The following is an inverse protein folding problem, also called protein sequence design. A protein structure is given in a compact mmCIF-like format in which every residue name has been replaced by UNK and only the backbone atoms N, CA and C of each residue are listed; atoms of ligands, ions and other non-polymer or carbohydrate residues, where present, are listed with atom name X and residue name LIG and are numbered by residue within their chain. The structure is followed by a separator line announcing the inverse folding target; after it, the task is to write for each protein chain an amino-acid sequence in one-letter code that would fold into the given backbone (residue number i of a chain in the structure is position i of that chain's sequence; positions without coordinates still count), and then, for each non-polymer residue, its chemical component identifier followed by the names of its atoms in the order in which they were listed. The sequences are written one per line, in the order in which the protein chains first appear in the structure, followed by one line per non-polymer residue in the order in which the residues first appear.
data_IF_947611708354
#
_entry.id   IF_947611708354
#
_cell.length_a   1.000
_cell.length_b   1.000
_cell.length_c   1.000
_cell.angle_alpha   90.00
_cell.angle_beta   90.00
_cell.angle_gamma   90.00
#
_symmetry.space_group_name_H-M   'P 1'
#
loop_
_entity.id
_entity.type
_entity.pdbx_description
1 polymer ?
#
# COMPACT_ATOMS: atom_id res chain seq x y z
N UNK A 1 -3.94 -9.98 8.67
CA UNK A 1 -3.63 -8.49 9.09
C UNK A 1 -2.00 -8.05 8.57
N UNK A 2 -1.21 -9.02 9.14
CA UNK A 2 -0.03 -9.29 9.24
C UNK A 2 0.36 -9.16 7.50
N UNK A 3 -0.18 -10.07 6.14
CA UNK A 3 -0.33 -10.25 5.29
C UNK A 3 -0.69 -8.91 4.80
N UNK A 4 -1.82 -8.46 4.83
CA UNK A 4 -2.40 -7.17 4.55
C UNK A 4 -1.23 -6.04 4.25
N UNK A 5 -0.64 -5.93 5.35
CA UNK A 5 0.33 -5.11 5.94
C UNK A 5 1.69 -5.14 5.38
N UNK A 6 2.44 -6.20 5.28
CA UNK A 6 3.16 -6.79 4.20
C UNK A 6 2.69 -6.50 2.71
N UNK A 7 1.78 -6.59 2.13
CA UNK A 7 1.45 -6.25 1.07
C UNK A 7 1.64 -5.07 0.57
N UNK A 8 1.06 -4.00 1.49
CA UNK A 8 0.82 -2.75 1.34
C UNK A 8 2.61 -2.32 1.69
N UNK A 9 2.93 -2.60 2.64
CA UNK A 9 4.51 -2.18 2.57
C UNK A 9 5.31 -2.39 1.00
N UNK A 10 5.27 -3.66 0.63
CA UNK A 10 5.97 -4.11 -0.85
C UNK A 10 5.72 -3.10 -1.54
N UNK A 11 4.26 -2.40 -1.63
CA UNK A 11 3.88 -1.59 -3.10
C UNK A 11 4.13 -0.29 -2.25
N UNK A 12 4.46 0.29 -1.60
CA UNK A 12 5.01 1.69 -1.33
C UNK A 12 6.73 1.61 -0.57
N UNK A 13 7.01 0.82 -1.47
CA UNK A 13 8.53 0.67 -1.81
C UNK A 13 9.02 0.28 -0.13
N UNK A 14 9.13 -0.31 0.41
CA UNK A 14 9.79 -1.13 2.12
C UNK A 14 9.80 -2.51 1.07
N UNK A 15 10.99 -2.95 1.71
CA UNK A 15 11.59 -4.01 1.43
C UNK A 15 12.16 -4.92 2.55
N UNK A 16 11.97 -5.94 2.18
CA UNK A 16 12.25 -6.65 3.58
C UNK A 16 13.44 -7.31 2.84
N UNK A 17 14.50 -6.82 4.26
CA UNK A 17 15.98 -7.27 3.99
C UNK A 17 16.23 -8.30 4.96
N UNK A 18 17.14 -9.23 4.49
CA UNK A 18 17.70 -10.57 5.56
C UNK A 18 19.11 -9.96 5.36
N UNK A 19 19.65 -8.91 6.37
CA UNK A 19 20.79 -8.76 6.69
C UNK A 19 21.58 -9.47 7.42
N UNK A 20 22.01 -10.12 6.69
CA UNK A 20 23.65 -10.92 6.96
C UNK A 20 24.95 -10.01 7.31
N UNK A 21 25.01 -9.27 8.00
CA UNK A 21 25.85 -8.72 8.79
C UNK A 21 27.15 -9.52 8.89
N UNK A 22 28.41 -9.26 7.97
CA UNK A 22 28.98 -10.34 8.25
C UNK A 22 30.23 -9.88 9.97
N UNK A 23 30.19 -9.17 10.41
CA UNK A 23 31.36 -8.40 11.29
C UNK A 23 30.60 -8.44 12.50
N UNK A 24 29.83 -8.36 12.69
CA UNK A 24 28.86 -8.23 13.98
C UNK A 24 28.68 -9.47 14.55
N UNK A 25 28.27 -10.43 15.36
CA UNK A 25 27.88 -11.51 15.70
C UNK A 25 26.22 -11.62 15.72
N UNK A 26 25.58 -10.58 15.94
CA UNK A 26 24.01 -10.26 15.96
C UNK A 26 23.24 -10.79 14.78
N UNK A 27 22.82 -11.75 15.25
CA UNK A 27 21.77 -12.30 14.22
C UNK A 27 20.95 -11.66 14.21
N UNK A 28 20.51 -10.16 13.64
CA UNK A 28 19.33 -9.95 13.60
C UNK A 28 18.15 -10.75 12.88
N UNK A 29 16.81 -10.44 13.91
CA UNK A 29 16.06 -11.21 13.35
C UNK A 29 15.79 -11.04 11.94
N UNK A 30 15.68 -12.33 11.30
CA UNK A 30 15.05 -12.82 9.86
C UNK A 30 13.37 -11.66 9.45
N UNK A 31 13.95 -10.82 8.75
CA UNK A 31 12.30 -10.00 8.44
C UNK A 31 11.77 -8.81 8.48
N UNK A 32 13.39 -7.50 9.19
CA UNK A 32 13.17 -6.34 9.32
C UNK A 32 12.77 -5.90 7.96
N UNK A 33 11.98 -4.57 8.58
CA UNK A 33 11.62 -3.87 6.80
C UNK A 33 12.67 -2.45 6.66
N UNK A 34 12.76 -2.31 5.94
CA UNK A 34 13.68 -1.24 5.16
C UNK A 34 12.78 0.00 4.82
N UNK A 35 12.70 1.03 5.07
CA UNK A 35 12.27 2.26 4.61
C UNK A 35 13.03 2.59 3.23
N UNK A 36 11.67 2.95 2.03
CA UNK A 36 12.14 3.94 0.83
C UNK A 36 12.75 4.96 0.96
N UNK A 37 12.86 5.55 1.86
CA UNK A 37 13.27 6.71 2.33
C UNK A 37 14.79 6.91 2.65
N UNK A 38 14.98 5.93 3.60
CA UNK A 38 16.62 5.82 4.05
C UNK A 38 17.12 4.44 4.41
N UNK A 39 17.94 3.60 3.05
CA UNK A 39 18.59 2.79 3.76
C UNK A 39 19.40 2.09 4.28
N UNK A 40 19.41 3.15 5.85
CA UNK A 40 20.63 2.48 6.90
C UNK A 40 20.03 2.83 8.15
N UNK A 41 18.64 3.04 8.45
CA UNK A 41 17.43 3.07 9.35
C UNK A 41 16.50 1.56 9.60
N UNK A 42 17.05 1.09 10.39
CA UNK A 42 15.89 -0.09 10.55
C UNK A 42 14.73 0.97 11.42
N UNK A 43 13.46 0.65 10.47
CA UNK A 43 12.14 1.35 11.05
C UNK A 43 11.36 -0.19 11.40
N UNK A 44 10.75 -0.13 12.19
CA UNK A 44 9.53 -1.18 13.06
C UNK A 44 8.80 -0.53 11.70
N UNK A 45 8.01 -1.41 10.73
CA UNK A 45 7.11 -1.19 10.01
C UNK A 45 6.33 -0.43 10.58
N UNK A 46 5.48 0.56 10.25
CA UNK A 46 4.66 1.74 10.87
C UNK A 46 3.11 0.65 10.41
N UNK A 47 2.23 0.61 12.05
CA UNK A 47 1.50 -0.40 11.88
C UNK A 47 -0.16 0.96 10.48
N UNK A 48 0.15 0.90 9.78
CA UNK A 48 -0.32 1.29 8.62
C UNK A 48 -2.17 0.67 8.82
N UNK A 49 -2.87 -0.08 9.79
CA UNK A 49 -4.32 -0.47 10.33
C UNK A 49 -4.32 0.05 11.24
N UNK A 50 -3.72 0.95 11.73
CA UNK A 50 -3.90 1.21 13.45
C UNK A 50 -3.64 3.29 13.50
N UNK A 51 -2.63 3.33 12.31
CA UNK A 51 -2.05 5.25 12.59
C UNK A 51 -2.59 4.98 11.07
N UNK A 52 -4.14 6.23 10.99
CA UNK A 52 -4.08 7.27 10.05
C UNK A 52 -2.72 7.95 9.45
N UNK A 53 -1.91 8.61 10.70
CA UNK A 53 -1.02 9.16 9.76
C UNK A 53 -0.03 8.52 9.03
N UNK A 54 0.13 7.44 9.48
CA UNK A 54 1.09 6.73 8.51
C UNK A 54 0.50 5.90 7.03
N UNK A 55 -0.57 6.12 7.21
CA UNK A 55 -1.06 5.98 5.67
C UNK A 55 -0.99 7.52 4.90
N UNK A 56 -0.98 8.22 5.47
CA UNK A 56 -1.15 9.51 4.91
C UNK A 56 0.47 10.08 4.67
N UNK A 57 1.36 8.90 5.71
CA UNK A 57 2.74 9.71 5.14
C UNK A 57 3.31 8.51 3.77
N UNK A 58 2.81 7.50 3.56
CA UNK A 58 3.86 6.56 3.28
C UNK A 58 2.33 6.09 1.91
N UNK A 59 1.21 5.61 2.33
CA UNK A 59 0.71 5.07 1.51
C UNK A 59 -0.02 6.18 0.08
N UNK A 60 -0.83 7.12 0.96
CA UNK A 60 -1.79 7.70 0.34
C UNK A 60 -0.80 8.39 -1.08
N UNK A 61 0.24 9.21 -0.54
CA UNK A 61 1.25 9.81 -1.78
C UNK A 61 1.44 8.89 -2.46
N UNK A 62 2.11 8.00 -2.71
CA UNK A 62 2.02 6.50 -3.61
C UNK A 62 1.01 5.96 -4.20
N UNK A 63 0.16 6.10 -4.04
CA UNK A 63 -1.41 5.07 -4.73
C UNK A 63 -1.82 6.70 -5.17
N UNK A 64 -1.86 7.94 -5.11
CA UNK A 64 -2.02 9.13 -5.85
C UNK A 64 -0.89 8.97 -7.13
N UNK A 65 0.02 8.65 -6.84
CA UNK A 65 0.89 8.58 -8.18
C UNK A 65 0.73 7.61 -9.18
N UNK A 66 0.86 6.23 -8.64
CA UNK A 66 0.01 5.36 -9.56
C UNK A 66 -1.35 5.39 -9.84
N UNK A 67 -2.50 5.90 -9.59
CA UNK A 67 -3.40 6.28 -10.56
C UNK A 67 -3.29 7.42 -11.17
N UNK A 68 -2.32 8.68 -10.77
CA UNK A 68 -2.06 9.87 -12.09
C UNK A 68 -2.03 9.19 -13.28
N UNK A 69 -0.55 8.10 -12.87
CA UNK A 69 -0.12 7.55 -13.61
C UNK A 69 -1.18 6.38 -15.12
N UNK A 70 -2.05 5.79 -14.33
CA UNK A 70 -2.66 5.12 -14.92
C UNK A 70 -3.92 5.31 -15.06
N UNK A 71 -4.20 6.34 -15.02
CA UNK A 71 -5.38 6.99 -15.43
C UNK A 71 -5.57 7.89 -16.45
N UNK A 72 -3.62 8.38 -16.63
CA UNK A 72 -3.20 10.00 -17.02
C UNK A 72 -4.03 11.04 -17.01
N UNK A 73 -3.73 11.31 -14.94
CA UNK A 73 -5.02 12.27 -14.73
C UNK A 73 -4.41 12.78 -13.89
N UNK A 74 -4.91 14.26 -13.47
CA UNK A 74 -4.45 15.03 -12.35
C UNK A 74 -4.39 14.90 -11.16
N UNK A 75 -3.27 15.35 -9.87
CA UNK A 75 -3.62 14.60 -9.04
C UNK A 75 -5.09 14.85 -8.00
N UNK A 76 -6.00 15.88 -8.04
CA UNK A 76 -6.92 16.50 -7.72
C UNK A 76 -8.18 14.99 -8.08
N UNK A 77 -7.65 14.57 -9.34
CA UNK A 77 -8.92 13.44 -10.30
C UNK A 77 -8.31 12.27 -8.96
N UNK A 78 -7.42 11.95 -9.01
CA UNK A 78 -6.27 11.02 -8.39
C UNK A 78 -7.14 11.28 -6.95
N UNK A 79 -6.63 11.88 -6.02
CA UNK A 79 -7.55 12.14 -4.94
C UNK A 79 -8.69 11.88 -4.51
N UNK A 80 -9.54 12.17 -5.51
CA UNK A 80 -11.33 11.91 -5.40
C UNK A 80 -11.66 10.44 -5.59
N UNK A 81 -10.63 9.92 -6.68
CA UNK A 81 -10.53 8.21 -6.69
C UNK A 81 -10.33 7.72 -5.57
N UNK A 82 -9.55 7.97 -4.95
CA UNK A 82 -8.70 7.57 -3.73
C UNK A 82 -9.77 7.56 -2.46
N UNK A 83 -10.25 8.80 -2.57
CA UNK A 83 -11.07 9.24 -1.06
C UNK A 83 -12.59 8.54 -1.89
N UNK A 84 -13.12 8.17 -2.79
CA UNK A 84 -14.30 7.60 -2.76
C UNK A 84 -14.06 5.82 -2.30
N UNK A 85 -12.73 5.48 -2.65
CA UNK A 85 -12.75 3.61 -2.43
C UNK A 85 -12.62 3.66 -1.42
N UNK A 86 -11.91 4.71 -0.57
CA UNK A 86 -11.75 4.49 1.09
C UNK A 86 -12.82 4.92 1.59
N UNK A 87 -14.03 5.82 1.08
CA UNK A 87 -15.50 6.01 1.82
C UNK A 87 -16.22 4.66 1.65
N UNK A 88 -15.88 4.03 1.06
CA UNK A 88 -16.87 2.72 0.21
C UNK A 88 -16.47 1.62 1.45
N UNK A 89 -15.37 1.30 1.90
CA UNK A 89 -14.57 0.66 2.83
C UNK A 89 -14.67 1.19 4.42
N UNK A 90 -14.57 2.55 4.31
CA UNK A 90 -15.27 2.95 5.76
C UNK A 90 -16.34 2.48 6.74
N UNK A 91 -17.87 2.66 5.15
CA UNK A 91 -19.05 2.10 5.30
C UNK A 91 -19.28 0.64 5.98
N UNK A 92 -18.30 0.19 5.63
CA UNK A 92 -18.50 -1.34 6.36
C UNK A 92 -17.09 -1.61 7.25
N UNK A 93 -16.62 -0.64 7.93
CA UNK A 93 -15.05 -0.91 8.33
C UNK A 93 -15.00 0.19 10.09
N UNK A 94 -16.16 0.94 9.65
CA UNK A 94 -16.53 2.11 11.09
C UNK A 94 -16.35 0.94 12.23
N UNK A 95 -15.28 1.52 13.38
CA UNK A 95 -14.71 3.19 13.24
C UNK A 95 -13.47 2.75 12.84
N UNK A 96 -12.75 1.73 12.28
CA UNK A 96 -11.26 1.64 12.15
C UNK A 96 -11.10 2.30 10.83
N UNK A 97 -10.90 3.71 10.73
CA UNK A 97 -10.76 4.50 9.12
C UNK A 97 -9.55 3.95 9.15
N UNK A 98 -8.25 3.93 9.75
CA UNK A 98 -6.98 3.35 8.61
C UNK A 98 -7.51 2.04 8.07
N UNK A 99 -7.50 1.02 8.59
CA UNK A 99 -7.63 -0.37 8.23
C UNK A 99 -8.59 0.03 7.47
N UNK A 100 -9.84 0.75 7.32
CA UNK A 100 -10.94 0.60 5.65
C UNK A 100 -9.88 1.67 4.54
N UNK A 101 -8.61 2.43 4.68
CA UNK A 101 -7.69 2.52 4.03
C UNK A 101 -6.96 2.07 3.30
N UNK A 102 -6.42 0.65 4.15
CA UNK A 102 -5.59 -0.32 3.54
C UNK A 102 -6.81 -1.12 3.12
N UNK A 103 -7.77 -1.17 3.42
CA UNK A 103 -8.30 -2.37 2.36
C UNK A 103 -8.92 -1.99 1.44
N UNK A 104 -9.19 -0.38 1.25
CA UNK A 104 -9.06 0.35 0.17
C UNK A 104 -7.90 0.18 -0.92
N UNK A 105 -6.90 0.16 -0.27
CA UNK A 105 -5.95 0.03 -1.18
C UNK A 105 -5.23 -1.52 -1.42
N UNK A 106 -5.95 -2.57 -0.64
CA UNK A 106 -6.05 -4.07 -1.03
C UNK A 106 -6.46 -4.08 -2.48
N UNK A 107 -7.96 -3.49 -2.12
CA UNK A 107 -9.08 -3.68 -3.54
C UNK A 107 -8.53 -3.31 -4.69
N UNK A 108 -7.39 -2.39 -4.69
CA UNK A 108 -7.03 -1.39 -5.93
C UNK A 108 -5.39 -2.49 -5.92
N UNK A 109 -4.98 -2.99 -5.61
CA UNK A 109 -3.70 -4.05 -5.93
C UNK A 109 -4.42 -5.28 -6.28
N UNK A 110 -5.39 -6.01 -6.12
CA UNK A 110 -6.11 -7.30 -6.65
C UNK A 110 -6.68 -7.02 -7.92
N UNK A 111 -7.23 -5.58 -8.07
CA UNK A 111 -8.27 -5.42 -9.33
C UNK A 111 -7.37 -5.12 -10.46
N UNK A 112 -6.06 -4.94 -9.97
CA UNK A 112 -4.29 -4.27 -11.10
C UNK A 112 -4.43 -6.21 -11.63
N UNK A 113 -4.51 -7.19 -10.34
CA UNK A 113 -4.05 -8.32 -10.95
C UNK A 113 -5.32 -9.16 -10.97
N UNK A 114 -6.20 -9.00 -11.87
CA UNK A 114 -7.41 -9.91 -12.15
C UNK A 114 -7.26 -9.70 -13.34
N UNK A 115 -7.25 -11.20 -14.06
CA UNK A 115 -7.01 -10.77 -15.26
C UNK A 115 -8.39 -10.85 -16.28
N UNK A 116 -7.90 -9.82 -17.32
CA UNK A 116 -8.85 -8.92 -17.83
C UNK A 116 -9.76 -9.56 -18.45
N UNK A 117 -10.88 -10.17 -17.98
CA UNK A 117 -11.75 -10.52 -18.57
C UNK A 117 -12.06 -10.25 -19.93
N UNK A 118 -11.87 -10.66 -21.27
CA UNK A 118 -11.77 -10.36 -22.25
C UNK A 118 -13.56 -9.61 -22.74
N UNK A 119 -13.48 -8.03 -22.87
CA UNK A 119 -14.88 -7.82 -23.10
C UNK A 119 -15.30 -8.20 -24.47
N UNK A 120 -16.51 -8.44 -24.37
CA UNK A 120 -17.14 -9.42 -25.96
C UNK A 120 -17.17 -7.95 -26.41
N UNK A 121 -16.46 -8.12 -27.94
CA UNK A 121 -16.82 -7.35 -28.83
C UNK A 121 -17.80 -7.71 -29.66
N UNK A 122 -19.64 -7.37 -29.06
CA UNK A 122 -20.58 -7.08 -30.14
C UNK A 122 -20.68 -5.63 -30.30
N UNK A 123 -20.24 -5.63 -31.59
CA UNK A 123 -20.55 -4.37 -31.77
C UNK A 123 -21.71 -5.14 -33.47
N UNK A 124 -22.87 -4.91 -33.14
CA UNK A 124 -24.03 -5.34 -34.31
C UNK A 124 -23.79 -4.09 -35.73
#
# INVERSE_FOLDING_TARGET
MEELKAKIAERCGFRQERLVIPLVGIDRPDGSWVSPENDYNELELPDFTASFDACFEYIVPKWIDIIMVEQECSSDFAYAIMFKKWLQELELNIPHVALALCRAVEKLIDGENAPTSKIPTHCK
#
